data_IF_488842443540
#
_entry.id   IF_488842443540
#
_cell.length_a   1.000
_cell.length_b   1.000
_cell.length_c   1.000
_cell.angle_alpha   90.00
_cell.angle_beta   90.00
_cell.angle_gamma   90.00
#
_symmetry.space_group_name_H-M   'P 1'
#
loop_
_entity.id
_entity.type
_entity.pdbx_description
1 polymer ?
#
# COMPACT_ATOMS: atom_id res chain seq x y z
N UNK A 1 9.00 -18.28 4.07
CA UNK A 1 8.97 -17.19 4.95
C UNK A 1 9.87 -16.31 4.15
N UNK A 2 9.34 -15.04 4.30
CA UNK A 2 9.86 -13.62 4.18
C UNK A 2 9.78 -12.70 5.41
N UNK A 3 11.00 -11.59 5.14
CA UNK A 3 10.67 -10.63 5.56
C UNK A 3 10.36 -9.51 5.15
N UNK A 4 9.26 -9.16 4.89
CA UNK A 4 8.93 -7.85 4.08
C UNK A 4 8.61 -6.45 4.63
N UNK A 5 8.84 -5.37 4.17
CA UNK A 5 8.97 -4.47 3.89
C UNK A 5 7.86 -3.91 3.11
N UNK A 6 6.98 -2.83 2.96
CA UNK A 6 6.41 -2.06 1.79
C UNK A 6 5.99 -0.74 2.38
N UNK A 7 6.77 0.14 1.75
CA UNK A 7 5.92 1.74 1.72
C UNK A 7 4.64 1.89 0.24
N UNK A 8 4.03 2.08 0.84
CA UNK A 8 2.60 2.17 -0.04
C UNK A 8 2.45 3.57 0.41
N UNK A 9 2.33 4.08 -1.31
CA UNK A 9 1.83 5.63 -1.41
C UNK A 9 0.14 5.71 -2.44
N UNK A 10 -0.37 6.46 -1.86
CA UNK A 10 -1.15 6.89 -2.99
C UNK A 10 -0.75 8.70 -3.47
N UNK A 11 -1.09 8.96 -4.52
CA UNK A 11 -1.21 10.34 -4.99
C UNK A 11 -2.10 11.00 -5.55
N UNK A 12 -2.27 12.45 -5.34
CA UNK A 12 -3.04 12.88 -5.37
C UNK A 12 -3.21 13.80 -6.91
N UNK A 13 -3.91 14.48 -8.13
CA UNK A 13 -3.44 15.35 -9.13
C UNK A 13 -2.77 16.59 -8.62
N UNK A 14 -2.64 17.03 -7.28
CA UNK A 14 -1.85 18.28 -6.91
C UNK A 14 -0.50 17.24 -6.37
N UNK A 15 0.25 16.66 -7.09
CA UNK A 15 1.04 15.71 -6.59
C UNK A 15 1.41 15.49 -4.76
N UNK A 16 0.09 15.40 -4.11
CA UNK A 16 0.49 15.34 -2.64
C UNK A 16 0.31 13.83 -2.56
N UNK A 17 0.69 13.47 -1.52
CA UNK A 17 1.49 12.19 -1.70
C UNK A 17 1.12 11.74 0.30
N UNK A 18 0.66 10.66 0.20
CA UNK A 18 0.31 9.77 1.49
C UNK A 18 1.17 8.93 1.67
N UNK A 19 1.83 8.40 2.16
CA UNK A 19 2.70 7.20 2.20
C UNK A 19 2.51 6.29 3.23
N UNK A 20 2.50 5.26 3.32
CA UNK A 20 2.81 4.79 4.85
C UNK A 20 3.88 3.21 4.62
N UNK A 21 4.47 3.26 5.76
CA UNK A 21 5.22 2.28 5.83
C UNK A 21 4.66 1.52 7.02
N UNK A 22 4.97 -0.08 6.62
CA UNK A 22 4.62 -1.49 6.57
C UNK A 22 5.40 -2.60 6.68
N UNK A 23 5.74 -2.88 7.52
CA UNK A 23 6.63 -4.27 7.84
C UNK A 23 5.55 -5.70 8.47
N UNK A 24 5.87 -6.87 7.62
CA UNK A 24 5.77 -8.40 8.25
C UNK A 24 6.09 -9.26 8.15
N UNK A 25 6.19 -10.39 8.64
CA UNK A 25 6.48 -11.90 8.36
C UNK A 25 5.53 -12.15 7.37
N UNK A 26 5.79 -12.73 6.02
CA UNK A 26 5.15 -13.51 5.08
C UNK A 26 5.27 -14.23 5.72
N UNK A 27 4.42 -15.61 5.32
CA UNK A 27 4.40 -16.89 5.24
C UNK A 27 3.23 -17.59 4.30
N UNK A 28 3.78 -18.78 4.48
CA UNK A 28 2.30 -19.76 3.85
C UNK A 28 0.95 -19.12 4.79
N UNK A 29 0.93 -19.27 5.78
CA UNK A 29 -0.18 -18.87 6.75
C UNK A 29 -0.63 -17.70 6.92
N UNK A 30 0.35 -16.76 7.26
CA UNK A 30 -0.09 -15.40 6.49
C UNK A 30 0.77 -14.93 4.99
N UNK A 31 -0.15 -14.43 4.13
CA UNK A 31 0.05 -14.13 2.73
C UNK A 31 -0.03 -12.54 2.53
N UNK A 32 -0.85 -11.88 3.15
CA UNK A 32 -1.15 -10.85 3.10
C UNK A 32 -0.28 -9.93 4.42
N UNK A 33 -0.54 -8.46 4.00
CA UNK A 33 -0.03 -7.52 5.48
C UNK A 33 -0.06 -6.09 4.65
N UNK A 34 -0.68 -5.14 5.81
CA UNK A 34 -1.22 -4.34 5.29
C UNK A 34 -1.60 -2.75 6.34
N UNK A 35 -2.20 -2.22 6.20
CA UNK A 35 -3.00 -1.55 7.58
C UNK A 35 -4.68 -0.96 7.01
N UNK A 36 -5.55 -1.60 8.15
CA UNK A 36 -6.99 -1.18 8.21
C UNK A 36 -6.83 0.63 8.55
N UNK A 37 -7.29 0.93 7.26
CA UNK A 37 -7.36 2.58 7.11
C UNK A 37 -6.36 3.05 6.55
N UNK A 38 -5.42 3.24 5.96
CA UNK A 38 -4.82 3.84 4.81
C UNK A 38 -5.01 5.10 4.47
N UNK A 39 -6.32 5.07 4.48
CA UNK A 39 -7.44 6.46 3.77
C UNK A 39 -8.44 6.40 3.76
N UNK A 40 -9.34 7.64 4.49
CA UNK A 40 -10.42 7.41 5.15
C UNK A 40 -11.66 7.34 3.34
N UNK A 41 -12.22 6.54 3.17
CA UNK A 41 -13.58 6.58 1.97
C UNK A 41 -13.98 8.16 1.42
N UNK A 42 -13.88 8.75 2.11
CA UNK A 42 -14.67 9.77 1.88
C UNK A 42 -13.52 10.81 1.43
N UNK A 43 -12.34 10.97 1.61
CA UNK A 43 -10.99 11.51 0.99
C UNK A 43 -10.84 10.65 -0.72
N UNK A 44 -11.40 9.86 -0.84
CA UNK A 44 -10.90 8.80 -1.85
C UNK A 44 -12.01 9.12 -3.28
N UNK A 45 -13.10 9.18 -2.51
CA UNK A 45 -14.65 9.56 -3.46
C UNK A 45 -14.85 11.07 -3.65
N UNK A 46 -14.35 11.85 -2.81
CA UNK A 46 -13.81 13.57 -2.74
C UNK A 46 -13.24 14.06 -4.39
N UNK A 47 -13.89 14.49 -5.29
CA UNK A 47 -13.19 14.89 -6.51
C UNK A 47 -12.28 16.33 -6.24
N UNK A 48 -12.64 16.92 -4.85
CA UNK A 48 -11.55 17.75 -5.05
C UNK A 48 -10.54 17.54 -4.01
N UNK A 49 -10.37 16.55 -3.41
CA UNK A 49 -9.63 15.95 -3.36
C UNK A 49 -8.09 15.65 -3.89
N UNK A 50 -9.01 14.82 -5.11
CA UNK A 50 -7.98 14.39 -6.20
C UNK A 50 -7.23 13.12 -6.08
N UNK A 51 -7.71 12.20 -5.18
CA UNK A 51 -7.28 11.10 -4.83
C UNK A 51 -7.82 10.00 -6.26
N UNK A 52 -8.55 10.01 -6.65
CA UNK A 52 -9.41 9.24 -7.64
C UNK A 52 -9.54 10.62 -9.12
N UNK A 53 -9.12 9.70 -9.52
CA UNK A 53 -9.34 10.28 -11.20
C UNK A 53 -11.18 9.69 -11.93
N UNK A 54 -12.00 10.59 -12.11
CA UNK A 54 -13.22 10.11 -12.32
C UNK A 54 -13.50 9.13 -11.21
N UNK A 55 -13.27 7.54 -11.95
CA UNK A 55 -13.62 6.00 -10.80
C UNK A 55 -12.36 5.12 -11.08
N UNK A 56 -11.50 5.70 -11.13
CA UNK A 56 -10.17 4.90 -11.50
C UNK A 56 -9.07 5.66 -9.98
N UNK A 57 -8.42 4.86 -9.45
CA UNK A 57 -7.18 5.17 -8.30
C UNK A 57 -6.15 4.11 -8.56
N UNK A 58 -5.42 5.06 -8.29
CA UNK A 58 -3.73 4.58 -8.61
C UNK A 58 -3.32 4.66 -7.05
N UNK A 59 -2.99 3.37 -6.95
CA UNK A 59 -1.61 3.02 -5.74
C UNK A 59 -0.72 2.25 -6.20
N UNK A 60 0.54 2.62 -5.31
CA UNK A 60 2.01 2.36 -5.82
C UNK A 60 2.23 1.50 -4.30
N UNK A 61 3.43 0.75 -4.37
CA UNK A 61 3.95 -0.16 -3.77
C UNK A 61 5.19 -0.75 -3.94
N UNK A 62 6.08 0.02 -2.87
CA UNK A 62 7.53 -0.47 -2.92
C UNK A 62 8.03 -1.37 -2.25
N UNK A 63 8.46 -3.06 -2.60
CA UNK A 63 8.34 -3.77 -1.23
C UNK A 63 9.86 -3.99 -1.47
N UNK A 64 10.57 -4.00 -0.43
CA UNK A 64 12.15 -5.06 -0.05
C UNK A 64 11.69 -6.30 1.10
N UNK A 65 12.10 -7.05 0.14
CA UNK A 65 12.24 -8.52 0.59
C UNK A 65 13.26 -9.04 1.07
N UNK A 66 13.06 -8.96 1.79
CA UNK A 66 14.85 -9.98 2.59
C UNK A 66 13.82 -11.27 2.90
N UNK A 67 15.55 -12.34 3.49
CA UNK A 67 15.56 -13.76 4.53
C UNK A 67 14.77 -14.41 3.57
N UNK A 68 14.48 -14.31 2.42
CA UNK A 68 13.50 -15.79 1.98
C UNK A 68 14.02 -16.69 2.05
N UNK A 69 13.04 -18.00 2.63
CA UNK A 69 13.77 -19.36 2.70
C UNK A 69 11.94 -19.92 2.80
N UNK A 70 12.84 -21.10 1.97
CA UNK A 70 11.77 -22.45 1.73
C UNK A 70 11.12 -22.18 0.54
N UNK A 71 12.02 -21.24 -0.68
CA UNK A 71 11.70 -21.22 -1.89
C UNK A 71 12.02 -23.27 -2.25
N UNK A 72 11.18 -24.20 -2.33
CA UNK A 72 11.88 -25.10 -3.24
C UNK A 72 10.72 -25.09 -4.49
#
# INVERSE_FOLDING_TARGET
>A
KADVAADLMIMNKQEKKMNWHIAANVSRDNTHFGNDGLVAWSNITNQAVGFADGTKLTLEAHLNIKNVRGMR
#
